data_IF_748832432811
#
_entry.id   IF_748832432811
#
_cell.length_a   1.000
_cell.length_b   1.000
_cell.length_c   1.000
_cell.angle_alpha   90.00
_cell.angle_beta   90.00
_cell.angle_gamma   90.00
#
_symmetry.space_group_name_H-M   'P 1'
#
loop_
_entity.id
_entity.type
_entity.pdbx_description
1 polymer ?
#
# COMPACT_ATOMS: atom_id res chain seq x y z
N UNK A 1 -15.80 8.83 -14.82
CA UNK A 1 -15.40 8.10 -16.01
C UNK A 1 -14.15 7.08 -15.38
N UNK A 2 -13.94 5.96 -15.22
CA UNK A 2 -13.55 4.86 -14.25
C UNK A 2 -11.38 4.55 -15.09
N UNK A 3 -10.59 5.39 -15.22
CA UNK A 3 -9.48 5.23 -15.75
C UNK A 3 -9.18 3.98 -15.85
N UNK A 4 -9.35 2.73 -14.76
CA UNK A 4 -8.90 1.70 -15.03
C UNK A 4 -10.02 0.86 -15.88
N UNK A 5 -11.12 1.76 -16.31
CA UNK A 5 -11.96 0.70 -17.20
C UNK A 5 -11.75 1.10 -18.70
N UNK A 6 -11.34 2.34 -18.55
CA UNK A 6 -10.81 3.20 -19.66
C UNK A 6 -9.05 2.44 -20.26
N UNK A 7 -8.47 2.35 -19.08
CA UNK A 7 -7.22 1.17 -19.51
C UNK A 7 -7.31 -0.17 -19.94
N UNK A 8 -8.35 -0.61 -19.86
CA UNK A 8 -9.13 -1.73 -20.02
C UNK A 8 -9.88 -1.73 -21.63
N UNK A 9 -10.57 -1.15 -21.59
CA UNK A 9 -11.52 -0.69 -23.33
C UNK A 9 -10.60 -1.33 -24.44
N UNK A 10 -9.40 -0.92 -24.64
CA UNK A 10 -8.71 -1.62 -25.81
C UNK A 10 -8.22 -2.88 -25.62
N UNK A 11 -8.68 -3.87 -25.31
CA UNK A 11 -8.29 -5.54 -25.35
C UNK A 11 -7.43 -5.64 -24.09
N UNK A 12 -7.26 -4.75 -23.83
CA UNK A 12 -5.89 -5.38 -22.83
C UNK A 12 -6.93 -5.91 -21.19
N UNK A 13 -5.87 -7.04 -20.66
CA UNK A 13 -6.25 -8.26 -19.33
C UNK A 13 -5.50 -6.98 -18.35
N UNK A 14 -6.59 -6.80 -17.64
CA UNK A 14 -6.40 -5.90 -16.27
C UNK A 14 -5.38 -7.58 -15.66
N UNK A 15 -3.90 -6.72 -15.32
CA UNK A 15 -3.58 -8.12 -14.75
C UNK A 15 -2.74 -7.48 -12.98
N UNK A 16 -2.06 -7.90 -12.42
CA UNK A 16 -1.64 -7.95 -10.96
C UNK A 16 -0.22 -6.51 -11.82
N UNK A 17 0.35 -6.81 -12.45
CA UNK A 17 1.64 -6.40 -13.05
C UNK A 17 1.07 -5.07 -13.57
N UNK A 18 0.19 -4.90 -14.55
CA UNK A 18 0.10 -3.90 -15.14
C UNK A 18 -0.85 -2.59 -14.41
N UNK A 19 -1.20 -3.04 -13.20
CA UNK A 19 -2.36 -2.43 -12.16
C UNK A 19 -1.04 -1.48 -11.16
N UNK A 20 -0.18 -2.94 -10.59
CA UNK A 20 0.88 -2.49 -9.85
C UNK A 20 1.77 -1.36 -10.91
N UNK A 21 2.33 -1.65 -11.93
CA UNK A 21 3.10 -0.39 -12.92
C UNK A 21 2.28 0.97 -12.96
N UNK A 22 1.41 1.09 -13.20
CA UNK A 22 -0.01 1.99 -13.23
C UNK A 22 0.03 2.54 -11.79
N UNK A 23 -0.41 2.17 -10.79
CA UNK A 23 0.14 2.62 -9.41
C UNK A 23 1.36 2.74 -9.20
N UNK A 24 2.14 2.21 -9.22
CA UNK A 24 3.64 2.98 -9.22
C UNK A 24 3.68 3.99 -9.44
N UNK A 25 3.89 3.99 -11.24
CA UNK A 25 3.17 5.08 -11.81
C UNK A 25 2.58 6.64 -11.46
N UNK A 26 1.81 6.30 -11.01
CA UNK A 26 1.17 7.62 -10.18
C UNK A 26 2.29 7.80 -8.63
N UNK A 27 2.10 7.13 -7.98
CA UNK A 27 3.14 6.79 -6.61
C UNK A 27 4.10 8.09 -6.67
N UNK A 28 4.81 7.95 -7.73
CA UNK A 28 5.82 8.17 -7.62
C UNK A 28 5.98 9.82 -8.53
N UNK A 29 6.31 11.06 -7.76
CA UNK A 29 5.64 12.01 -7.70
C UNK A 29 6.47 12.94 -8.89
N UNK A 30 7.85 12.07 -9.08
CA UNK A 30 8.52 12.38 -10.52
C UNK A 30 8.51 12.45 -11.36
N UNK A 31 7.36 11.53 -11.56
CA UNK A 31 6.75 10.83 -13.04
C UNK A 31 6.20 11.74 -13.77
N UNK A 32 5.81 11.96 -15.06
CA UNK A 32 5.08 13.09 -15.71
C UNK A 32 3.51 12.45 -15.96
N UNK A 33 2.88 12.43 -14.73
CA UNK A 33 1.43 11.84 -14.57
C UNK A 33 1.04 12.95 -14.36
N UNK A 34 1.29 14.21 -13.10
CA UNK A 34 0.52 15.86 -13.65
C UNK A 34 -0.06 15.92 -11.88
N UNK A 35 0.08 14.72 -11.21
CA UNK A 35 -0.53 14.81 -9.77
C UNK A 35 0.76 15.28 -9.18
N UNK A 36 1.45 15.33 -9.06
CA UNK A 36 3.46 15.39 -8.75
C UNK A 36 3.20 14.37 -7.38
N UNK A 37 3.22 15.17 -6.02
CA UNK A 37 2.76 15.22 -4.78
C UNK A 37 1.69 14.14 -4.29
N UNK A 38 0.61 15.37 -4.96
CA UNK A 38 -0.82 15.22 -4.36
C UNK A 38 -1.30 13.43 -4.40
N UNK A 39 -1.16 13.18 -5.54
CA UNK A 39 -1.54 11.50 -5.60
C UNK A 39 -1.08 10.50 -4.05
N UNK A 40 0.60 10.44 -4.38
CA UNK A 40 1.12 10.23 -3.04
C UNK A 40 0.76 10.28 -1.43
N UNK A 41 0.03 11.74 -1.46
CA UNK A 41 0.02 12.38 -0.14
C UNK A 41 -1.59 12.21 0.35
N UNK A 42 -2.65 11.86 -0.76
CA UNK A 42 -3.69 11.29 -0.38
C UNK A 42 -3.75 9.74 -0.22
N UNK A 43 -2.82 8.94 -0.74
CA UNK A 43 -2.80 7.55 -0.52
C UNK A 43 -1.87 7.39 0.84
N UNK A 44 -1.36 8.12 0.96
CA UNK A 44 -0.74 7.61 2.04
C UNK A 44 -1.33 8.33 3.22
N UNK A 45 -2.37 9.37 3.32
CA UNK A 45 -3.22 9.53 4.63
C UNK A 45 -4.25 8.38 4.28
N UNK A 46 -4.65 7.79 3.53
CA UNK A 46 -5.15 6.88 3.87
C UNK A 46 -5.09 5.58 4.57
N UNK A 47 -3.93 4.78 3.74
CA UNK A 47 -3.12 4.12 4.69
C UNK A 47 -2.89 4.49 6.15
N UNK A 48 -2.47 5.19 6.48
CA UNK A 48 -2.60 6.19 7.80
C UNK A 48 -3.72 6.25 8.74
N UNK A 49 -4.87 6.76 7.62
CA UNK A 49 -5.83 6.29 8.60
C UNK A 49 -6.12 4.54 8.73
N UNK A 50 -6.23 3.62 7.61
CA UNK A 50 -6.16 2.36 7.26
C UNK A 50 -5.72 1.89 9.19
N UNK A 51 -4.43 2.12 9.26
CA UNK A 51 -3.65 1.65 10.51
C UNK A 51 -4.12 2.16 11.77
N UNK A 52 -5.08 3.41 11.87
CA UNK A 52 -5.61 3.36 13.13
C UNK A 52 -4.72 5.01 13.76
N UNK A 53 -3.50 5.05 12.35
CA UNK A 53 -2.75 6.49 12.78
C UNK A 53 -2.04 7.21 12.29
N UNK A 54 -3.37 8.59 12.21
CA UNK A 54 -3.28 8.94 11.01
C UNK A 54 -2.34 10.36 10.89
N UNK A 55 -0.90 10.10 12.07
CA UNK A 55 0.67 11.01 12.44
C UNK A 55 1.25 9.88 11.51
N UNK A 56 1.15 8.22 10.98
CA UNK A 56 2.66 8.09 11.05
C UNK A 56 3.60 8.39 9.69
N UNK A 57 3.00 9.08 8.73
CA UNK A 57 3.85 9.67 7.59
C UNK A 57 4.33 10.77 7.68
N UNK A 58 3.16 11.72 9.11
CA UNK A 58 3.81 13.15 8.68
C UNK A 58 4.33 13.72 8.93
N UNK A 59 5.80 13.42 9.55
CA UNK A 59 7.09 13.89 9.75
C UNK A 59 7.92 13.33 8.24
N UNK A 60 7.86 12.37 7.71
CA UNK A 60 8.12 12.24 6.61
C UNK A 60 7.58 13.44 5.51
N UNK A 61 6.34 13.64 5.99
CA UNK A 61 5.81 14.31 4.44
C UNK A 61 5.74 15.62 4.90
N UNK A 62 5.99 16.29 6.25
CA UNK A 62 6.17 17.24 6.10
C UNK A 62 7.83 17.92 5.89
N UNK A 63 8.52 17.06 5.81
CA UNK A 63 10.37 17.42 5.46
C UNK A 63 10.30 18.19 4.56
N UNK A 64 10.88 19.49 4.34
CA UNK A 64 11.08 19.97 3.29
C UNK A 64 12.21 19.64 1.88
N UNK A 65 12.75 18.65 2.29
CA UNK A 65 14.01 17.93 1.40
C UNK A 65 13.42 16.36 1.46
N UNK A 66 12.15 16.54 1.07
CA UNK A 66 11.41 14.79 0.90
C UNK A 66 11.97 14.58 -0.22
N UNK A 67 12.32 13.00 -0.63
CA UNK A 67 12.71 12.55 -1.77
C UNK A 67 11.93 11.03 -1.75
N UNK A 68 10.99 10.54 -2.89
CA UNK A 68 10.71 9.48 -3.11
C UNK A 68 11.04 8.30 -4.03
N UNK A 69 11.30 7.34 -3.41
CA UNK A 69 11.71 6.39 -4.45
C UNK A 69 10.25 5.25 -4.33
N UNK A 70 10.24 4.89 -6.01
CA UNK A 70 9.37 4.02 -6.15
C UNK A 70 10.15 2.46 -6.84
N UNK A 71 9.80 1.62 -6.27
CA UNK A 71 10.41 0.38 -7.12
C UNK A 71 9.28 -0.73 -7.07
N UNK A 72 9.51 -1.65 -8.34
CA UNK A 72 8.50 -2.34 -8.48
C UNK A 72 9.28 -3.97 -8.63
N UNK A 73 8.28 -5.00 -8.65
CA UNK A 73 8.95 -6.55 -8.17
C UNK A 73 10.24 -5.96 -7.20
N UNK A 74 10.48 -5.69 -6.37
CA UNK A 74 11.64 -5.54 -5.19
C UNK A 74 11.33 -7.27 -4.80
N UNK A 75 12.61 -7.91 -5.09
CA UNK A 75 13.24 -9.40 -4.25
C UNK A 75 13.71 -9.42 -2.59
N UNK A 76 12.82 -9.35 -1.50
CA UNK A 76 12.95 -9.79 -0.30
C UNK A 76 14.14 -11.02 -0.17
N UNK A 77 15.27 -11.30 0.31
CA UNK A 77 15.58 -12.06 0.58
C UNK A 77 15.38 -12.95 2.49
N UNK A 78 14.68 -13.84 2.23
CA UNK A 78 14.62 -14.36 3.86
C UNK A 78 14.89 -15.95 3.21
N UNK A 79 14.20 -16.70 4.01
CA UNK A 79 14.32 -18.24 4.36
C UNK A 79 13.97 -18.99 3.08
N UNK A 80 12.50 -18.64 2.60
CA UNK A 80 11.93 -18.34 1.22
C UNK A 80 11.94 -16.56 0.82
N UNK A 81 12.80 -16.29 -0.27
CA UNK A 81 12.65 -14.99 -1.04
C UNK A 81 11.27 -14.48 -1.14
N UNK A 82 10.84 -13.57 -1.29
CA UNK A 82 9.43 -12.90 -1.49
C UNK A 82 9.56 -11.98 -2.49
N UNK A 83 8.91 -11.65 -3.39
CA UNK A 83 8.47 -10.52 -4.87
C UNK A 83 7.59 -9.34 -3.90
N UNK A 84 7.73 -8.44 -4.11
CA UNK A 84 6.42 -7.50 -3.80
C UNK A 84 6.04 -6.59 -5.03
N UNK A 85 5.06 -6.23 -5.26
CA UNK A 85 4.51 -5.55 -6.53
C UNK A 85 5.15 -4.05 -6.52
N UNK A 86 5.31 -3.29 -5.51
CA UNK A 86 5.44 -2.26 -5.61
C UNK A 86 5.73 -1.63 -3.49
N UNK A 87 7.38 -1.01 -4.20
CA UNK A 87 8.62 -0.77 -2.78
C UNK A 87 8.27 1.12 -3.12
N UNK A 88 7.67 1.45 -2.08
CA UNK A 88 8.26 3.21 -1.85
C UNK A 88 8.84 3.31 -0.80
N UNK A 89 9.96 3.82 -0.77
CA UNK A 89 11.00 4.55 0.54
C UNK A 89 11.12 6.26 0.22
N UNK A 90 10.54 6.76 1.42
CA UNK A 90 10.70 8.25 1.96
C UNK A 90 11.99 8.32 2.60
N UNK A 91 12.28 9.06 1.79
CA UNK A 91 13.62 9.44 2.51
C UNK A 91 13.73 10.70 2.34
N UNK A 92 14.60 11.60 3.58
CA UNK A 92 14.67 13.17 4.08
C UNK A 92 16.18 13.22 4.28
N UNK A 93 16.24 14.64 3.93
CA UNK A 93 18.08 15.11 3.89
C UNK A 93 18.03 15.21 2.73
N UNK A 94 19.84 15.96 2.38
CA UNK A 94 20.38 16.00 1.29
C UNK A 94 21.63 15.37 1.24
N UNK A 95 22.19 14.52 -0.09
CA UNK A 95 23.52 14.05 -0.22
C UNK A 95 23.95 12.83 0.67
N UNK A 96 24.82 13.16 1.75
CA UNK A 96 25.39 12.36 2.24
C UNK A 96 24.39 12.28 4.00
N UNK A 97 23.59 12.98 4.33
CA UNK A 97 23.04 13.41 5.04
C UNK A 97 21.46 12.83 5.17
N UNK A 98 21.48 12.20 3.78
CA UNK A 98 20.06 11.46 3.32
C UNK A 98 19.60 10.34 3.78
N UNK A 99 18.63 9.87 4.74
CA UNK A 99 18.01 9.20 5.71
C UNK A 99 16.91 8.24 5.30
N UNK A 100 16.44 7.24 5.61
CA UNK A 100 15.06 6.68 5.32
C UNK A 100 14.56 6.77 6.07
N UNK A 101 13.47 7.56 6.27
CA UNK A 101 12.44 8.29 6.99
C UNK A 101 11.18 6.93 7.13
N UNK A 102 10.65 6.63 6.03
CA UNK A 102 10.05 5.66 6.10
C UNK A 102 10.04 4.70 5.36
N UNK A 103 9.84 3.24 5.03
CA UNK A 103 9.83 1.99 4.15
C UNK A 103 8.23 1.43 3.99
N UNK A 104 7.64 1.97 2.60
CA UNK A 104 6.15 1.20 2.44
C UNK A 104 6.40 -0.02 1.43
N UNK A 105 5.85 -1.00 1.56
CA UNK A 105 5.93 -2.10 0.55
C UNK A 105 4.19 -2.33 0.53
N UNK A 106 3.98 -2.65 -1.22
CA UNK A 106 2.54 -2.18 -1.34
C UNK A 106 2.81 -3.89 -2.17
N UNK A 107 1.59 -4.89 -1.63
CA UNK A 107 0.87 -5.99 -2.36
C UNK A 107 -0.18 -6.09 -3.04
N UNK A 108 -0.20 -6.08 -4.13
CA UNK A 108 -1.96 -6.12 -5.11
C UNK A 108 -2.41 -7.05 -5.03
N UNK A 109 -3.59 -7.23 -4.52
CA UNK A 109 -4.32 -8.50 -4.89
C UNK A 109 -5.68 -8.56 -5.75
N UNK A 110 -5.18 -8.92 -7.02
CA UNK A 110 -6.72 -8.86 -8.06
C UNK A 110 -8.03 -9.66 -7.83
N UNK A 111 -7.02 -10.85 -7.31
CA UNK A 111 -8.12 -11.83 -6.99
C UNK A 111 -8.57 -12.17 -5.54
N UNK A 112 -9.66 -12.42 -4.80
CA UNK A 112 -10.11 -12.53 -3.76
C UNK A 112 -9.24 -13.79 -3.38
N UNK A 113 -9.31 -15.15 -3.67
CA UNK A 113 -8.53 -16.00 -2.76
C UNK A 113 -6.78 -16.40 -3.02
N UNK A 114 -6.35 -15.29 -3.31
CA UNK A 114 -4.90 -14.86 -3.62
C UNK A 114 -4.78 -14.14 -1.92
N UNK A 115 -5.68 -14.08 -0.81
CA UNK A 115 -5.28 -13.26 0.00
C UNK A 115 -5.39 -14.20 1.06
N UNK A 116 -4.60 -15.25 0.91
CA UNK A 116 -4.47 -15.93 2.44
C UNK A 116 -3.76 -15.51 3.80
N UNK A 117 -4.28 -15.32 4.53
CA UNK A 117 -4.03 -14.59 6.17
C UNK A 117 -2.04 -15.49 6.44
N UNK A 118 -1.94 -16.27 5.76
CA UNK A 118 -0.70 -17.43 6.44
C UNK A 118 0.31 -16.96 4.55
N UNK A 119 -0.05 -16.72 3.65
CA UNK A 119 1.06 -16.10 3.18
C UNK A 119 1.21 -14.72 2.82
N UNK A 120 0.59 -13.92 3.71
CA UNK A 120 0.79 -12.28 4.10
C UNK A 120 1.53 -12.51 5.25
N UNK A 121 0.99 -13.57 6.21
CA UNK A 121 2.28 -13.63 7.09
C UNK A 121 3.48 -13.38 7.17
N UNK A 122 3.78 -14.63 6.18
CA UNK A 122 4.78 -15.43 5.84
C UNK A 122 6.02 -14.27 4.79
N UNK A 123 4.74 -13.47 4.06
CA UNK A 123 5.49 -12.05 3.72
C UNK A 123 6.07 -11.03 4.24
N UNK A 124 5.09 -10.62 4.86
CA UNK A 124 5.39 -9.90 6.26
C UNK A 124 6.60 -10.11 7.34
N UNK A 125 6.97 -11.49 7.88
CA UNK A 125 8.27 -12.04 8.43
C UNK A 125 9.35 -11.74 7.22
N UNK A 126 9.45 -11.68 6.18
CA UNK A 126 10.32 -12.03 4.81
C UNK A 126 10.87 -10.60 4.84
N UNK A 127 10.00 -9.67 4.77
CA UNK A 127 10.09 -8.46 5.05
C UNK A 127 10.92 -7.66 5.44
N UNK A 128 10.03 -7.91 7.19
CA UNK A 128 10.86 -7.68 8.42
C UNK A 128 12.08 -8.05 8.79
N UNK A 129 12.30 -9.27 8.31
CA UNK A 129 14.03 -10.46 8.76
C UNK A 129 14.51 -9.64 7.36
N UNK A 130 14.57 -9.33 6.06
CA UNK A 130 15.04 -8.48 5.52
C UNK A 130 15.81 -7.35 5.40
N UNK A 131 15.24 -6.29 6.83
CA UNK A 131 15.38 -5.03 7.10
C UNK A 131 15.36 -4.93 8.48
N UNK A 132 15.88 -6.19 9.04
CA UNK A 132 15.96 -6.22 10.66
C UNK A 132 16.90 -5.12 11.40
N UNK A 133 18.17 -4.51 10.44
CA UNK A 133 19.05 -3.88 10.85
C UNK A 133 18.65 -2.65 10.47
N UNK A 134 17.54 -2.15 9.88
CA UNK A 134 17.27 -0.85 9.28
C UNK A 134 16.60 -0.24 10.54
N UNK A 135 16.97 0.69 10.66
CA UNK A 135 16.24 1.70 12.11
C UNK A 135 14.46 2.43 11.57
N UNK A 136 14.59 1.84 10.41
CA UNK A 136 13.39 2.73 9.83
C UNK A 136 11.79 2.04 10.06
N UNK A 137 10.81 2.60 10.64
CA UNK A 137 9.75 2.20 10.47
C UNK A 137 9.17 1.36 9.13
N UNK A 138 8.88 0.43 8.76
CA UNK A 138 7.72 -0.35 7.84
C UNK A 138 6.65 -0.16 7.62
N UNK A 139 5.85 -0.29 6.56
CA UNK A 139 4.56 -0.21 6.39
C UNK A 139 4.36 -1.33 5.72
N UNK A 140 3.77 -2.49 5.47
CA UNK A 140 2.81 -3.46 4.65
C UNK A 140 1.36 -3.33 4.44
N UNK A 141 1.29 -2.86 3.18
CA UNK A 141 -0.03 -2.51 2.50
C UNK A 141 -0.70 -3.65 1.77
N UNK A 142 -1.28 -4.25 1.90
CA UNK A 142 -2.37 -4.95 1.18
C UNK A 142 -3.17 -4.25 0.53
N UNK A 143 -3.05 -4.41 -1.02
CA UNK A 143 -4.72 -4.07 -1.54
C UNK A 143 -5.48 -5.12 -2.13
N UNK A 144 -6.76 -5.68 -1.41
CA UNK A 144 -7.33 -6.49 -1.84
C UNK A 144 -8.85 -6.11 -2.28
N UNK A 145 -9.17 -6.64 -3.28
CA UNK A 145 -10.83 -6.58 -3.66
C UNK A 145 -11.64 -6.48 -2.79
N UNK A 146 -12.83 -6.16 -2.47
CA UNK A 146 -14.24 -5.82 -1.56
C UNK A 146 -14.26 -7.31 -0.98
N UNK A 147 -14.91 -7.63 0.23
CA UNK A 147 -15.27 -8.93 0.90
C UNK A 147 -14.60 -9.75 1.31
N UNK A 148 -13.12 -9.72 1.53
CA UNK A 148 -11.73 -10.31 1.80
C UNK A 148 -11.42 -9.68 3.14
N UNK A 149 -11.76 -8.38 3.01
CA UNK A 149 -11.19 -7.54 4.53
C UNK A 149 -11.44 -8.10 5.82
N UNK A 150 -12.39 -8.76 6.24
CA UNK A 150 -13.25 -8.94 7.16
C UNK A 150 -12.51 -10.21 7.52
N UNK A 151 -12.17 -11.39 6.93
CA UNK A 151 -11.38 -12.47 7.12
C UNK A 151 -9.88 -11.91 7.48
N UNK A 152 -9.48 -10.90 7.05
CA UNK A 152 -8.29 -10.74 7.05
C UNK A 152 -8.03 -9.68 8.32
N UNK A 153 -8.47 -8.84 8.52
CA UNK A 153 -8.97 -8.13 9.62
C UNK A 153 -9.03 -9.08 11.29
N UNK A 154 -9.74 -10.12 10.64
CA UNK A 154 -9.76 -10.78 12.08
C UNK A 154 -8.67 -11.84 12.59
N UNK A 155 -7.73 -12.41 11.41
CA UNK A 155 -6.59 -12.74 11.32
C UNK A 155 -4.99 -11.48 11.88
N UNK A 156 -5.59 -10.36 12.06
CA UNK A 156 -5.04 -9.42 12.40
C UNK A 156 -5.25 -8.98 13.58
N UNK A 157 -6.53 -9.37 14.72
CA UNK A 157 -6.38 -9.12 15.69
C UNK A 157 -6.12 -10.28 16.52
N UNK A 158 -5.70 -11.55 15.74
CA UNK A 158 -4.53 -12.51 16.31
C UNK A 158 -3.23 -12.82 16.46
N UNK A 159 -2.29 -11.75 16.03
CA UNK A 159 -1.50 -12.16 15.56
C UNK A 159 -0.37 -10.48 16.13
N UNK A 160 0.66 -10.37 16.42
CA UNK A 160 1.48 -8.87 16.97
C UNK A 160 1.80 -7.77 16.52
N UNK A 161 1.35 -8.28 15.03
CA UNK A 161 2.01 -6.97 14.38
C UNK A 161 1.29 -6.05 13.39
N UNK A 162 0.16 -5.81 14.72
CA UNK A 162 -1.52 -5.21 14.11
C UNK A 162 -1.32 -3.49 13.75
N UNK A 163 0.49 -3.14 14.21
CA UNK A 163 0.58 -1.42 14.30
C UNK A 163 1.47 -1.37 12.76
N UNK A 164 2.05 -2.43 12.45
CA UNK A 164 2.90 -2.46 11.33
C UNK A 164 1.62 -2.59 9.84
N UNK A 165 0.94 -3.54 9.75
CA UNK A 165 0.09 -4.01 8.01
C UNK A 165 -0.89 -2.72 8.12
N UNK A 166 -1.33 -2.50 7.55
CA UNK A 166 -2.28 -2.00 6.48
C UNK A 166 -3.00 -2.48 5.66
N UNK A 167 -4.36 -3.11 6.07
CA UNK A 167 -5.10 -3.93 4.79
C UNK A 167 -5.96 -3.05 4.04
N UNK A 168 -6.02 -2.49 3.07
CA UNK A 168 -6.79 -1.67 2.50
C UNK A 168 -7.56 -2.14 1.52
N UNK A 169 -8.97 -2.02 1.37
CA UNK A 169 -10.07 -2.51 0.57
C UNK A 169 -10.50 -1.73 -0.32
N UNK A 170 -10.05 -2.41 -1.51
CA UNK A 170 -11.19 -1.25 -3.24
C UNK A 170 -12.49 -1.61 -2.84
N UNK A 171 -13.32 -0.28 -2.16
CA UNK A 171 -14.61 -0.60 -2.31
C UNK A 171 -15.07 -0.54 -3.76
N UNK A 172 -15.67 -1.30 -4.55
CA UNK A 172 -16.24 -0.89 -5.82
C UNK A 172 -17.34 0.19 -5.36
N UNK A 173 -17.01 1.30 -6.57
CA UNK A 173 -17.79 2.50 -6.28
C UNK A 173 -19.22 2.36 -6.59
N UNK A 174 -20.16 1.54 -5.93
CA UNK A 174 -21.82 1.31 -6.25
C UNK A 174 -22.23 2.78 -6.69
N UNK A 175 -22.38 2.38 -8.16
CA UNK A 175 -23.38 3.73 -8.84
C UNK A 175 -24.79 2.28 -8.09
N UNK A 176 -25.06 2.78 -6.72
CA UNK A 176 -26.58 2.77 -6.14
C UNK A 176 -27.58 3.33 -6.49
N UNK A 177 -28.64 2.65 -7.32
CA UNK A 177 -30.07 3.59 -7.52
C UNK A 177 -30.51 3.83 -5.81
N UNK A 178 -30.91 5.28 -6.14
CA UNK A 178 -31.22 5.92 -4.54
C UNK A 178 -32.11 5.19 -3.51
N UNK A 179 -31.34 4.81 -2.00
CA UNK A 179 -32.58 4.40 -0.83
C UNK A 179 -31.69 3.19 -0.56
N UNK A 180 -30.73 2.86 -0.29
CA UNK A 180 -30.51 2.49 1.21
C UNK A 180 -29.21 2.99 1.80
N UNK A 181 -29.26 3.14 2.91
CA UNK A 181 -28.35 3.91 3.72
C UNK A 181 -27.86 2.40 4.46
N UNK A 182 -26.87 2.04 3.84
CA UNK A 182 -25.98 1.08 4.81
C UNK A 182 -24.46 1.62 5.75
N UNK A 183 -25.55 0.79 7.19
CA UNK A 183 -24.79 1.92 8.05
C UNK A 183 -23.30 1.24 8.86
N UNK A 184 -22.66 1.08 8.40
CA UNK A 184 -21.49 0.98 9.22
C UNK A 184 -21.24 1.68 10.40
N UNK A 185 -20.67 0.79 11.81
CA UNK A 185 -20.87 1.42 13.17
C UNK A 185 -19.46 2.51 12.93
N UNK A 186 -19.83 3.76 13.70
CA UNK A 186 -18.73 4.32 14.64
C UNK A 186 -17.97 3.77 15.55
N UNK A 187 -16.69 4.06 15.54
CA UNK A 187 -15.88 3.62 16.45
C UNK A 187 -15.16 4.59 17.10
N UNK A 188 -15.43 5.28 18.28
CA UNK A 188 -14.65 6.18 19.18
C UNK A 188 -13.28 5.42 19.71
#
# INVERSE_FOLDING_TARGET
MNIFYALSEGRGRLTETNLSAFAAFLLAPNKPHGFSHAFLHAFLTEVARSCGDPERFSAALGHPLLSVEVGLEKKYDGPVSRIVDIEIQLMTGDGDSQQKAHHIVIENKVKAGAAQAQQLAEQFACISEANRDLPTPITVVFLTPPGEAAALCSARSSTPWSSTVAIHTVRRGCAGPAGQKDSCPSWS
#
